data_IF_898345818280
#
_entry.id   IF_898345818280
#
_cell.length_a   1.000
_cell.length_b   1.000
_cell.length_c   1.000
_cell.angle_alpha   90.00
_cell.angle_beta   90.00
_cell.angle_gamma   90.00
#
_symmetry.space_group_name_H-M   'P 1'
#
loop_
_entity.id
_entity.type
_entity.pdbx_description
1 polymer ?
#
# COMPACT_ATOMS: atom_id res chain seq x y z
N UNK A 1 -0.27 23.26 -7.85
CA UNK A 1 -1.10 22.67 -6.96
C UNK A 1 -1.72 23.38 -6.00
N UNK A 2 -2.70 22.61 -5.48
CA UNK A 2 -3.87 23.88 -4.78
C UNK A 2 -3.72 23.77 -3.20
N UNK A 3 -3.36 24.11 -2.39
CA UNK A 3 -3.32 23.85 -0.83
C UNK A 3 -4.36 24.06 -0.20
N UNK A 4 -4.53 22.70 0.64
CA UNK A 4 -6.16 22.87 1.83
C UNK A 4 -6.66 24.12 1.98
N UNK A 5 -5.68 25.02 1.94
CA UNK A 5 -5.69 26.00 3.10
C UNK A 5 -6.20 26.38 4.39
N UNK A 6 -7.08 27.07 5.06
CA UNK A 6 -7.17 27.13 6.33
C UNK A 6 -8.03 25.90 6.96
N UNK A 7 -7.82 25.71 8.41
CA UNK A 7 -8.70 23.80 8.55
C UNK A 7 -10.13 25.10 9.23
N UNK A 8 -10.93 24.12 8.19
CA UNK A 8 -12.64 24.37 8.35
C UNK A 8 -12.95 23.75 9.85
N UNK A 9 -13.81 24.37 10.25
CA UNK A 9 -14.42 23.84 11.82
C UNK A 9 -15.44 22.24 11.30
N UNK A 10 -15.91 22.55 9.86
CA UNK A 10 -16.35 20.93 9.17
C UNK A 10 -15.95 20.52 7.74
N UNK A 11 -14.46 19.57 7.85
CA UNK A 11 -14.26 19.37 6.61
C UNK A 11 -15.24 18.28 5.84
N UNK A 12 -15.69 17.40 6.58
CA UNK A 12 -16.39 16.57 5.71
C UNK A 12 -17.75 17.37 4.70
N UNK A 13 -18.15 17.61 5.70
CA UNK A 13 -19.71 19.25 5.07
C UNK A 13 -18.78 19.56 4.21
N UNK A 14 -17.61 20.50 3.60
CA UNK A 14 -17.46 20.87 2.85
C UNK A 14 -16.93 19.95 1.51
N UNK A 15 -16.74 18.65 1.91
CA UNK A 15 -16.29 17.69 0.90
C UNK A 15 -17.68 17.44 0.36
N UNK A 16 -18.89 17.18 1.02
CA UNK A 16 -19.70 16.88 0.45
C UNK A 16 -20.75 17.58 -0.52
N UNK A 17 -20.07 19.29 -0.43
CA UNK A 17 -21.15 20.15 -1.05
C UNK A 17 -21.11 20.04 -2.67
N UNK A 18 -22.14 20.17 -3.51
CA UNK A 18 -22.09 20.76 -5.05
C UNK A 18 -20.99 21.15 -5.59
N UNK A 19 -20.64 22.11 -4.42
CA UNK A 19 -19.56 23.41 -4.80
C UNK A 19 -17.98 22.56 -5.50
N UNK A 20 -17.76 21.50 -4.46
CA UNK A 20 -16.73 20.38 -5.02
C UNK A 20 -16.43 20.49 -6.53
N UNK A 21 -17.94 19.68 -6.90
CA UNK A 21 -18.39 19.06 -8.16
C UNK A 21 -18.04 19.80 -9.01
N UNK A 22 -18.30 21.40 -9.05
CA UNK A 22 -18.35 22.52 -9.76
C UNK A 22 -17.03 22.94 -10.11
N UNK A 23 -15.90 22.97 -8.95
CA UNK A 23 -14.88 23.30 -9.00
C UNK A 23 -14.26 22.21 -10.17
N UNK A 24 -14.42 21.16 -9.46
CA UNK A 24 -13.45 20.15 -10.56
C UNK A 24 -13.63 20.05 -11.87
N UNK A 25 -15.12 20.30 -12.12
CA UNK A 25 -15.34 19.81 -13.33
C UNK A 25 -14.79 21.52 -14.22
N UNK A 26 -14.85 22.57 -13.72
CA UNK A 26 -13.66 23.49 -14.40
C UNK A 26 -12.32 23.46 -14.22
N UNK A 27 -11.80 22.43 -13.18
CA UNK A 27 -10.36 22.30 -13.43
C UNK A 27 -10.35 21.67 -14.61
N UNK A 28 -11.07 20.30 -14.91
CA UNK A 28 -11.16 19.47 -15.64
C UNK A 28 -10.96 20.00 -16.92
N UNK A 29 -11.32 21.36 -17.46
CA UNK A 29 -11.43 22.06 -18.70
C UNK A 29 -9.79 22.65 -18.85
N UNK A 30 -9.11 23.05 -17.65
CA UNK A 30 -7.81 23.40 -17.95
C UNK A 30 -6.23 22.63 -17.41
N UNK A 31 -6.87 21.37 -17.34
CA UNK A 31 -5.93 20.51 -17.11
C UNK A 31 -6.03 18.86 -17.52
N UNK A 32 -5.31 18.11 -17.95
CA UNK A 32 -5.85 16.86 -18.56
C UNK A 32 -5.49 15.91 -17.50
N UNK A 33 -4.90 16.21 -16.37
CA UNK A 33 -4.93 15.27 -15.40
C UNK A 33 -5.09 15.95 -14.04
N UNK A 34 -6.22 15.54 -13.31
CA UNK A 34 -6.04 15.91 -11.17
C UNK A 34 -6.09 15.43 -10.42
N UNK A 35 -4.82 15.01 -9.72
CA UNK A 35 -4.68 14.80 -8.62
C UNK A 35 -5.05 14.98 -7.77
N UNK A 36 -5.72 13.95 -6.77
CA UNK A 36 -6.36 14.37 -4.83
C UNK A 36 -5.55 14.01 -3.94
N UNK A 37 -5.27 14.30 -3.34
CA UNK A 37 -4.53 13.77 -2.37
C UNK A 37 -5.38 14.19 -0.85
N UNK A 38 -5.45 12.64 -0.60
CA UNK A 38 -6.50 12.18 0.82
C UNK A 38 -5.80 11.49 1.90
N UNK A 39 -6.10 11.86 3.22
CA UNK A 39 -5.54 11.37 4.17
C UNK A 39 -5.99 9.71 4.36
N UNK A 40 -5.23 8.95 5.14
CA UNK A 40 -4.74 7.64 5.46
C UNK A 40 -6.09 6.75 5.25
N UNK A 41 -6.67 5.82 4.83
CA UNK A 41 -8.06 5.80 4.29
C UNK A 41 -8.68 4.63 5.74
N UNK A 42 -7.89 4.36 7.09
CA UNK A 42 -8.08 4.02 8.55
C UNK A 42 -9.15 4.08 8.84
N UNK A 43 -9.47 5.55 8.36
CA UNK A 43 -10.92 6.33 8.71
C UNK A 43 -11.62 6.16 7.33
N UNK A 44 -12.33 5.50 6.82
CA UNK A 44 -12.48 6.25 5.46
C UNK A 44 -13.46 6.99 4.98
N UNK A 45 -14.12 8.10 5.91
CA UNK A 45 -14.72 9.24 5.25
C UNK A 45 -14.56 9.70 4.25
N UNK A 46 -13.45 10.23 4.03
CA UNK A 46 -13.55 11.50 3.06
C UNK A 46 -12.71 11.08 1.44
N UNK A 47 -12.30 10.29 1.49
CA UNK A 47 -11.87 9.25 0.36
C UNK A 47 -13.12 8.73 -0.24
N UNK A 48 -13.88 8.11 0.32
CA UNK A 48 -15.08 7.70 0.12
C UNK A 48 -16.00 8.77 -0.55
N UNK A 49 -15.73 10.28 0.11
CA UNK A 49 -17.02 11.37 -0.22
C UNK A 49 -16.51 11.99 -1.47
N UNK A 50 -15.50 11.60 -1.81
CA UNK A 50 -14.33 12.70 -2.52
C UNK A 50 -14.32 11.13 -3.88
N UNK A 51 -14.34 10.08 -3.50
CA UNK A 51 -15.06 9.11 -4.98
C UNK A 51 -15.87 9.70 -5.91
N UNK A 52 -17.16 10.05 -5.46
CA UNK A 52 -17.72 10.43 -6.75
C UNK A 52 -17.40 11.34 -7.75
N UNK A 53 -16.23 12.40 -7.65
CA UNK A 53 -15.74 13.18 -7.99
C UNK A 53 -14.83 12.84 -9.17
N UNK A 54 -14.16 11.17 -8.63
CA UNK A 54 -13.04 10.96 -8.96
C UNK A 54 -12.97 9.51 -10.08
N UNK A 55 -12.41 9.21 -11.35
CA UNK A 55 -12.71 8.82 -12.18
C UNK A 55 -11.79 7.04 -11.80
N UNK A 56 -10.70 7.50 -10.79
CA UNK A 56 -10.28 6.33 -10.61
C UNK A 56 -9.26 6.79 -9.07
N UNK A 57 -9.16 5.46 -8.34
CA UNK A 57 -8.70 5.29 -7.35
C UNK A 57 -7.21 4.79 -6.82
N UNK A 58 -6.33 4.99 -6.61
CA UNK A 58 -4.71 4.77 -5.71
C UNK A 58 -4.99 4.35 -4.93
N UNK A 59 -4.88 3.42 -4.41
CA UNK A 59 -4.53 2.44 -3.17
C UNK A 59 -3.32 2.19 -2.71
N UNK A 60 -2.66 3.01 -2.01
CA UNK A 60 -1.11 2.40 -1.18
C UNK A 60 -0.58 2.36 -0.01
N UNK A 61 -0.19 0.79 -0.32
CA UNK A 61 0.35 0.08 0.57
C UNK A 61 1.81 -0.13 0.99
N UNK A 62 2.33 0.40 1.85
CA UNK A 62 3.65 0.53 1.98
C UNK A 62 4.52 -0.52 2.75
N UNK A 63 5.72 -1.70 1.74
CA UNK A 63 5.85 -2.28 2.17
C UNK A 63 6.95 -2.17 3.38
N UNK A 64 6.73 -3.07 4.45
CA UNK A 64 7.33 -3.39 6.04
C UNK A 64 6.64 -2.42 6.78
N UNK A 65 5.59 -1.64 6.22
CA UNK A 65 4.56 -0.67 7.18
C UNK A 65 3.30 -1.14 7.39
N UNK A 66 2.68 -1.13 6.07
CA UNK A 66 0.84 -1.34 5.88
C UNK A 66 1.39 -3.16 6.68
N UNK A 67 0.22 -2.90 7.64
CA UNK A 67 -0.37 -4.24 7.96
C UNK A 67 -0.95 -4.89 7.32
N UNK A 68 -1.56 -6.29 7.30
CA UNK A 68 -1.78 -7.41 6.80
C UNK A 68 -3.42 -7.18 6.77
N UNK A 69 -3.77 -6.22 7.60
CA UNK A 69 -5.09 -5.65 8.05
C UNK A 69 -5.72 -4.67 7.10
N UNK A 70 -4.56 -3.79 6.45
CA UNK A 70 -4.82 -2.98 5.45
C UNK A 70 -4.87 -3.75 3.79
N UNK A 71 -4.29 -4.78 3.87
CA UNK A 71 -4.41 -4.96 2.97
C UNK A 71 -5.80 -5.87 2.56
N UNK A 72 -6.44 -6.84 3.64
CA UNK A 72 -7.29 -7.10 3.85
C UNK A 72 -8.55 -6.18 3.43
N UNK A 73 -8.29 -4.85 4.23
CA UNK A 73 -9.19 -3.72 4.13
C UNK A 73 -9.35 -2.58 2.68
N UNK A 74 -8.20 -3.07 1.71
CA UNK A 74 -8.38 -2.84 0.83
C UNK A 74 -8.61 -3.76 -0.14
N UNK A 75 -8.32 -5.21 -0.10
CA UNK A 75 -9.17 -6.28 -0.71
C UNK A 75 -10.66 -6.26 -0.68
N UNK A 76 -11.34 -5.82 0.65
CA UNK A 76 -13.08 -5.42 0.76
C UNK A 76 -12.99 -4.34 0.06
N UNK A 77 -12.50 -3.26 -0.11
CA UNK A 77 -12.86 -2.38 -0.52
C UNK A 77 -13.15 -2.24 -2.33
N UNK A 78 -11.87 -3.27 -2.52
CA UNK A 78 -12.55 -3.59 -4.18
C UNK A 78 -13.16 -4.49 -4.63
N UNK A 79 -13.42 -5.25 -3.45
CA UNK A 79 -14.35 -6.76 -4.01
C UNK A 79 -16.31 -6.08 -4.00
N UNK A 80 -16.13 -5.25 -3.19
CA UNK A 80 -17.27 -3.96 -2.33
C UNK A 80 -17.53 -3.29 -3.94
N UNK A 81 -16.64 -2.64 -4.61
CA UNK A 81 -16.74 -1.90 -5.20
C UNK A 81 -17.09 -0.08 -4.50
N UNK A 82 -16.44 -0.05 -3.52
CA UNK A 82 -16.91 1.33 -2.53
C UNK A 82 -15.73 2.19 -3.74
N UNK A 83 -14.92 2.18 -4.02
CA UNK A 83 -13.90 3.42 -4.64
C UNK A 83 -13.82 2.91 -6.13
N UNK A 84 -13.94 3.81 -7.33
CA UNK A 84 -14.20 3.96 -8.57
C UNK A 84 -12.73 3.22 -9.30
N UNK A 85 -12.75 2.50 -9.95
CA UNK A 85 -11.95 2.21 -10.26
C UNK A 85 -9.84 1.79 -9.91
N UNK A 86 -10.73 0.69 -8.77
CA UNK A 86 -9.38 1.14 -7.73
C UNK A 86 -8.28 0.31 -7.68
N UNK A 87 -7.02 0.98 -8.00
CA UNK A 87 -5.73 0.56 -8.29
C UNK A 87 -5.18 0.36 -6.43
N UNK A 88 -4.14 -0.79 -6.84
CA UNK A 88 -3.42 -1.29 -5.65
C UNK A 88 -1.82 -0.89 -6.29
N UNK A 89 -1.39 0.17 -5.39
CA UNK A 89 -0.20 0.17 -5.23
C UNK A 89 1.06 -0.53 -3.88
N UNK A 90 1.78 -0.90 -4.61
CA UNK A 90 2.93 -1.43 -3.05
C UNK A 90 3.94 -0.49 -3.16
N UNK A 91 4.23 0.08 -2.29
CA UNK A 91 5.13 1.33 -2.11
C UNK A 91 6.77 0.67 -1.19
N UNK A 92 7.30 1.48 -1.52
CA UNK A 92 8.70 1.46 -0.59
C UNK A 92 9.50 -0.30 -0.53
N UNK A 93 9.03 -1.02 -1.63
CA UNK A 93 9.95 -2.45 -2.13
C UNK A 93 11.28 -2.41 -1.67
N UNK A 94 11.67 -2.54 -1.13
CA UNK A 94 13.73 -2.51 -0.55
C UNK A 94 13.57 -3.83 -1.90
N UNK A 95 15.19 -3.54 -2.46
CA UNK A 95 16.05 -4.79 -3.17
C UNK A 95 15.30 -6.19 -3.20
N UNK A 96 14.70 -6.55 -4.12
CA UNK A 96 13.69 -8.23 -4.07
C UNK A 96 14.67 -8.99 -3.90
N UNK A 97 14.78 -9.09 -2.73
CA UNK A 97 15.27 -10.60 -2.27
C UNK A 97 14.70 -11.85 -2.98
N UNK A 98 15.05 -11.56 -3.92
CA UNK A 98 14.67 -13.35 -4.75
C UNK A 98 15.11 -14.45 -4.20
N UNK A 99 14.18 -14.79 -2.81
CA UNK A 99 14.43 -15.93 -2.27
C UNK A 99 13.39 -16.88 -3.41
N UNK A 100 14.04 -17.55 -3.62
CA UNK A 100 13.41 -18.95 -4.19
C UNK A 100 12.37 -20.04 -3.29
N UNK A 101 11.53 -19.78 -2.85
CA UNK A 101 11.08 -20.16 -1.68
C UNK A 101 9.63 -19.98 -2.04
N UNK A 102 8.97 -20.80 -2.98
CA UNK A 102 7.54 -21.81 -3.23
C UNK A 102 7.59 -22.91 -2.13
N UNK A 103 7.19 -22.42 -1.22
CA UNK A 103 6.71 -23.11 -0.02
C UNK A 103 5.69 -24.08 -0.50
N UNK A 104 5.40 -24.73 -1.65
CA UNK A 104 4.12 -26.11 -1.70
C UNK A 104 4.80 -27.05 -1.95
N UNK A 105 4.56 -27.80 -1.18
CA UNK A 105 3.95 -29.23 -1.01
C UNK A 105 4.58 -30.30 -1.70
N UNK A 106 5.38 -31.17 -1.14
CA UNK A 106 5.82 -32.58 -1.47
C UNK A 106 6.28 -32.89 -2.52
N UNK A 107 7.76 -33.09 -2.28
CA UNK A 107 8.58 -34.08 -2.89
C UNK A 107 9.98 -34.76 -2.81
N UNK A 108 9.81 -36.28 -2.76
CA UNK A 108 10.73 -37.04 -2.28
C UNK A 108 12.32 -36.70 -2.43
N UNK A 109 13.38 -37.07 -1.88
CA UNK A 109 14.59 -37.56 -2.54
C UNK A 109 15.74 -36.72 -2.42
N UNK A 110 16.88 -37.79 -1.69
CA UNK A 110 17.81 -37.28 -2.11
C UNK A 110 18.99 -36.29 -1.29
N UNK A 111 19.27 -36.59 -0.40
CA UNK A 111 20.68 -36.06 0.51
C UNK A 111 21.69 -35.71 -0.20
N UNK A 112 22.62 -34.52 -0.13
CA UNK A 112 24.24 -34.30 0.32
C UNK A 112 24.46 -33.57 1.24
N UNK A 113 25.18 -34.30 2.21
CA UNK A 113 25.42 -33.70 3.35
C UNK A 113 26.97 -33.17 3.00
N UNK A 114 27.22 -31.77 3.06
CA UNK A 114 28.52 -31.07 3.48
C UNK A 114 28.62 -30.48 4.55
N UNK A 115 29.47 -32.09 5.77
CA UNK A 115 29.38 -31.70 6.88
C UNK A 115 31.05 -30.42 6.88
N UNK A 116 30.91 -29.32 6.64
CA UNK A 116 31.86 -28.36 7.39
C UNK A 116 32.37 -28.59 8.53
N UNK A 117 32.87 -29.71 9.22
CA UNK A 117 33.88 -29.69 10.28
C UNK A 117 34.92 -28.53 10.49
N UNK A 118 34.21 -27.99 11.71
CA UNK A 118 34.78 -26.55 12.40
C UNK A 118 36.27 -27.64 13.42
N UNK A 119 37.50 -27.13 13.44
CA UNK A 119 38.58 -27.98 13.78
C UNK A 119 38.75 -27.35 14.97
N UNK A 120 38.63 -28.00 15.62
CA UNK A 120 38.78 -28.27 17.30
C UNK A 120 40.72 -28.22 17.21
N UNK A 121 40.75 -26.83 17.99
CA UNK A 121 42.29 -26.49 18.68
C UNK A 121 42.03 -27.19 20.03
N UNK A 122 43.42 -27.99 20.02
CA UNK A 122 44.25 -29.04 20.51
C UNK A 122 45.44 -27.96 21.16
N UNK A 123 45.74 -27.41 22.48
CA UNK A 123 46.97 -27.14 22.26
C UNK A 123 46.88 -28.22 23.87
N UNK A 124 47.75 -29.22 23.92
CA UNK A 124 48.44 -30.02 24.69
C UNK A 124 50.12 -29.39 24.47
N UNK A 125 51.19 -29.59 25.74
CA UNK A 125 51.31 -30.19 26.88
C UNK A 125 52.41 -29.25 27.40
N UNK A 126 53.03 -30.10 28.69
CA UNK A 126 53.80 -29.51 29.53
C UNK A 126 55.41 -29.96 29.04
N UNK A 127 55.90 -29.08 29.85
CA UNK A 127 57.17 -29.70 30.43
C UNK A 127 57.30 -28.87 31.39
#
# INVERSE_FOLDING_TARGET
MIPAGPVPPNPAELLTRNTLDKAIARLQEEYDFIFIDSAPTSQVSDTLIINRIADASVYICRADYSSKGNLRFANELMQTGKLNNMLLVINGVTEYHRGYGYGYGYGYGYGYGHNQKKGKKKKGGKK
#
